data_IF_932060256420
#
_entry.id   IF_932060256420
#
_cell.length_a   1.000
_cell.length_b   1.000
_cell.length_c   1.000
_cell.angle_alpha   90.00
_cell.angle_beta   90.00
_cell.angle_gamma   90.00
#
_symmetry.space_group_name_H-M   'P 1'
#
loop_
_entity.id
_entity.type
_entity.pdbx_description
1 polymer ?
#
# COMPACT_ATOMS: atom_id res chain seq x y z
N UNK A 1 -21.60 -6.69 -6.00
CA UNK A 1 -20.63 -4.91 -5.99
C UNK A 1 -19.70 -4.90 -5.51
N UNK A 2 -18.43 -5.50 -5.74
CA UNK A 2 -17.43 -5.61 -5.05
C UNK A 2 -16.08 -4.25 -5.97
N UNK A 3 -16.84 -3.85 -6.89
CA UNK A 3 -16.00 -3.47 -7.52
C UNK A 3 -16.34 -1.64 -7.60
N UNK A 4 -18.16 -1.74 -6.92
CA UNK A 4 -18.36 -0.33 -6.52
C UNK A 4 -17.71 0.32 -5.56
N UNK A 5 -17.21 -0.71 -4.43
CA UNK A 5 -16.16 -0.13 -3.46
C UNK A 5 -14.72 0.00 -3.75
N UNK A 6 -14.24 -0.70 -4.59
CA UNK A 6 -12.75 -0.40 -5.06
C UNK A 6 -12.94 0.71 -6.20
N UNK A 7 -14.02 1.30 -6.74
CA UNK A 7 -14.31 2.16 -7.39
C UNK A 7 -13.91 3.67 -6.60
N UNK A 8 -15.17 3.19 -5.14
CA UNK A 8 -15.15 4.02 -4.04
C UNK A 8 -13.76 5.04 -3.41
N UNK A 9 -13.35 3.78 -3.23
CA UNK A 9 -12.16 3.74 -1.96
C UNK A 9 -10.68 4.55 -3.13
N UNK A 10 -10.37 4.04 -4.42
CA UNK A 10 -9.87 4.40 -5.26
C UNK A 10 -10.50 6.38 -5.81
N UNK A 11 -11.44 6.30 -5.76
CA UNK A 11 -12.06 7.55 -5.95
C UNK A 11 -11.35 8.85 -4.87
N UNK A 12 -11.70 7.78 -4.10
CA UNK A 12 -11.28 8.70 -2.83
C UNK A 12 -10.23 9.07 -2.46
N UNK A 13 -9.18 8.17 -2.60
CA UNK A 13 -7.59 8.12 -2.71
C UNK A 13 -6.97 9.37 -3.85
N UNK A 14 -8.15 9.17 -5.17
CA UNK A 14 -7.93 10.44 -6.04
C UNK A 14 -8.21 10.95 -5.92
N UNK A 15 -9.47 11.53 -5.35
CA UNK A 15 -10.00 12.74 -4.58
C UNK A 15 -9.35 13.66 -3.77
N UNK A 16 -8.64 12.56 -2.77
CA UNK A 16 -7.79 13.43 -2.04
C UNK A 16 -6.33 13.83 -2.41
N UNK A 17 -5.83 12.88 -3.22
CA UNK A 17 -4.72 13.33 -4.33
C UNK A 17 -4.89 14.57 -4.78
N UNK A 18 -5.91 14.67 -5.38
CA UNK A 18 -6.40 16.18 -6.12
C UNK A 18 -6.48 17.02 -5.82
N UNK A 19 -6.95 17.71 -4.21
CA UNK A 19 -7.89 17.66 -3.58
C UNK A 19 -6.45 18.26 -2.60
N UNK A 20 -5.76 17.91 -2.18
CA UNK A 20 -4.56 18.22 -1.32
C UNK A 20 -3.12 18.59 -2.56
N UNK A 21 -3.32 19.58 -2.82
CA UNK A 21 -2.02 20.20 -3.41
C UNK A 21 -0.93 20.16 -2.24
N UNK A 22 0.08 20.64 -2.30
CA UNK A 22 1.68 20.18 -1.18
C UNK A 22 1.56 20.78 0.12
N UNK A 23 0.63 21.30 0.28
CA UNK A 23 0.38 22.31 1.78
C UNK A 23 -0.76 21.57 2.47
N UNK A 24 -0.89 20.18 2.00
CA UNK A 24 -1.88 19.12 3.27
C UNK A 24 -1.52 17.99 3.13
N UNK A 25 0.06 17.71 2.79
CA UNK A 25 0.71 16.33 2.82
C UNK A 25 0.74 16.18 4.25
N UNK A 26 0.85 16.83 5.19
CA UNK A 26 1.29 16.39 6.56
C UNK A 26 -0.46 16.00 7.41
N UNK A 27 -1.36 16.80 6.81
CA UNK A 27 -2.62 16.08 7.44
C UNK A 27 -3.19 14.80 6.51
N UNK A 28 -2.79 14.82 5.25
CA UNK A 28 -3.08 13.20 4.78
C UNK A 28 -1.95 12.03 4.86
N UNK A 29 -0.67 12.69 5.67
CA UNK A 29 0.15 11.71 6.27
C UNK A 29 -1.09 10.77 7.77
N UNK A 30 -1.23 12.28 8.13
CA UNK A 30 -2.00 11.80 9.61
C UNK A 30 -2.79 10.85 9.44
N UNK A 31 -3.72 11.38 8.35
CA UNK A 31 -5.39 10.38 8.57
C UNK A 31 -4.82 9.18 7.49
N UNK A 32 -3.89 8.60 6.76
CA UNK A 32 -3.93 7.21 6.37
C UNK A 32 -2.89 6.86 7.89
N UNK A 33 -2.38 7.20 8.43
CA UNK A 33 -2.06 6.49 9.53
C UNK A 33 -2.80 6.59 10.87
N UNK A 34 -4.11 7.36 10.79
CA UNK A 34 -5.03 7.39 11.80
C UNK A 34 -6.26 6.50 11.57
N UNK A 35 -6.34 6.40 10.04
CA UNK A 35 -7.33 4.82 9.52
C UNK A 35 -7.39 3.68 10.00
N UNK A 36 -8.21 2.91 10.46
CA UNK A 36 -7.90 1.26 10.54
C UNK A 36 -7.69 0.65 9.66
N UNK A 37 -6.86 0.09 9.64
CA UNK A 37 -6.17 -0.41 8.65
C UNK A 37 -7.48 -1.94 7.64
N UNK A 38 -8.48 -2.25 8.54
CA UNK A 38 -9.34 -3.21 8.19
C UNK A 38 -10.37 -2.51 6.80
N UNK A 39 -10.09 -0.96 7.11
CA UNK A 39 -10.92 0.08 6.09
C UNK A 39 -10.19 -0.22 4.22
N UNK A 40 -8.82 -0.44 4.08
CA UNK A 40 -8.22 -0.78 3.37
C UNK A 40 -8.14 -1.77 2.69
N UNK A 41 -8.56 -3.09 3.91
CA UNK A 41 -8.17 -4.85 3.48
C UNK A 41 -8.72 -5.12 1.74
N UNK A 42 -10.17 -4.30 1.71
CA UNK A 42 -10.78 -4.63 0.81
C UNK A 42 -10.10 -3.92 -0.54
N UNK A 43 -9.06 -3.45 -0.82
CA UNK A 43 -8.99 -2.75 -1.77
C UNK A 43 -7.35 -2.84 -1.94
N UNK A 44 -6.78 -3.32 -1.35
CA UNK A 44 -5.38 -4.69 -1.25
C UNK A 44 -4.49 -4.55 -2.36
N UNK A 45 -5.06 -4.95 -3.40
CA UNK A 45 -5.21 -5.05 -5.08
C UNK A 45 -4.63 -4.23 -5.86
N UNK A 46 -5.62 -3.05 -5.45
CA UNK A 46 -5.63 -1.16 -6.16
C UNK A 46 -4.26 -0.95 -5.24
N UNK A 47 -4.33 -1.07 -4.17
CA UNK A 47 -3.10 -0.38 -3.22
C UNK A 47 -1.61 -0.65 -4.20
N UNK A 48 -1.32 -2.06 -4.46
CA UNK A 48 0.31 -2.37 -5.00
C UNK A 48 0.17 -1.76 -6.37
N UNK A 49 -1.64 -1.80 -7.33
CA UNK A 49 -1.03 -0.91 -8.46
C UNK A 49 -0.37 0.15 -8.24
N UNK A 50 -0.52 0.98 -7.12
CA UNK A 50 -0.01 2.39 -6.61
C UNK A 50 1.74 1.80 -6.79
N UNK A 51 1.68 1.27 -6.17
CA UNK A 51 3.50 0.91 -5.82
C UNK A 51 4.16 1.47 -7.04
N UNK A 52 4.14 1.79 -8.29
CA UNK A 52 4.71 2.25 -9.63
C UNK A 52 4.05 3.52 -9.96
N UNK A 53 3.58 4.50 -9.36
CA UNK A 53 2.96 5.34 -9.66
C UNK A 53 4.53 6.44 -9.92
N UNK A 54 4.24 7.23 -10.56
CA UNK A 54 5.16 8.50 -11.02
C UNK A 54 5.56 9.15 -9.51
N UNK A 55 4.57 9.13 -9.13
CA UNK A 55 4.90 10.55 -7.70
C UNK A 55 5.61 9.31 -6.37
N UNK A 56 6.84 10.33 -6.43
CA UNK A 56 7.46 9.13 -4.96
C UNK A 56 6.99 9.23 -3.65
N UNK A 57 6.20 10.61 -3.58
CA UNK A 57 5.46 10.38 -2.45
C UNK A 57 4.29 9.75 -2.00
N UNK A 58 3.70 9.64 -3.21
CA UNK A 58 2.20 8.52 -3.06
C UNK A 58 3.01 7.37 -2.78
N UNK A 59 4.12 6.53 -4.00
CA UNK A 59 4.65 5.61 -3.63
C UNK A 59 4.80 5.28 -1.88
N UNK A 60 5.55 6.10 -1.43
CA UNK A 60 6.08 6.30 0.29
C UNK A 60 4.60 6.00 0.90
N UNK A 61 3.61 7.06 0.60
CA UNK A 61 2.23 6.69 1.41
C UNK A 61 1.70 5.16 1.08
N UNK A 62 1.68 5.17 0.30
CA UNK A 62 0.99 3.71 -0.43
C UNK A 62 2.06 2.22 0.62
N UNK A 63 3.18 2.43 0.28
CA UNK A 63 3.86 1.50 1.28
C UNK A 63 3.97 1.29 2.18
N UNK A 64 4.03 2.82 2.94
CA UNK A 64 3.96 2.49 4.68
C UNK A 64 2.00 2.00 5.18
N UNK A 65 1.27 2.53 3.84
CA UNK A 65 -0.35 1.65 4.17
C UNK A 65 -0.01 0.24 4.21
N UNK A 66 0.67 0.00 2.75
CA UNK A 66 0.57 -1.67 2.72
C UNK A 66 1.47 -2.46 4.02
N UNK A 67 2.43 -1.75 4.14
CA UNK A 67 3.16 -2.39 5.01
C UNK A 67 2.61 -2.64 6.50
N UNK A 68 1.53 -1.37 7.06
CA UNK A 68 0.71 -1.40 7.98
C UNK A 68 -0.31 -2.75 7.74
N UNK A 69 -1.08 -2.65 7.33
CA UNK A 69 -1.61 -3.73 6.83
C UNK A 69 -1.16 -5.13 6.87
N UNK A 70 -0.02 -5.44 6.33
CA UNK A 70 0.79 -6.46 6.37
C UNK A 70 1.40 -6.73 7.66
N UNK A 71 1.14 -5.77 8.92
CA UNK A 71 1.72 -5.90 10.46
C UNK A 71 0.21 -6.46 11.03
N UNK A 72 -0.92 -6.17 10.56
CA UNK A 72 -2.24 -6.33 11.69
C UNK A 72 -2.76 -7.49 10.54
N UNK A 73 -2.76 -7.74 9.97
CA UNK A 73 -3.05 -8.52 8.68
C UNK A 73 -2.32 -9.34 7.75
N UNK A 74 -1.43 -9.74 8.42
CA UNK A 74 -0.26 -10.47 7.10
C UNK A 74 -0.80 -11.61 6.48
N UNK A 75 -1.84 -12.34 6.11
CA UNK A 75 -2.60 -13.08 5.47
C UNK A 75 -2.87 -12.39 3.78
N UNK A 76 -3.02 -11.10 4.89
CA UNK A 76 -3.96 -10.15 3.11
C UNK A 76 -2.94 -9.83 2.03
N UNK A 77 -1.76 -9.52 2.73
CA UNK A 77 -0.82 -9.31 1.80
C UNK A 77 0.72 -9.85 1.87
N UNK A 78 1.13 -10.85 2.34
CA UNK A 78 2.25 -11.87 2.28
C UNK A 78 2.06 -12.41 0.97
N UNK A 79 0.70 -13.10 0.24
CA UNK A 79 0.80 -13.44 -1.04
C UNK A 79 1.26 -12.54 -1.95
N UNK A 80 -0.01 -11.47 -2.11
CA UNK A 80 0.46 -10.56 -3.31
C UNK A 80 1.95 -9.96 -2.95
N UNK A 81 2.42 -9.17 -2.04
CA UNK A 81 3.96 -9.07 -1.97
C UNK A 81 5.10 -10.38 -2.97
N UNK A 82 4.73 -11.78 -2.07
CA UNK A 82 5.52 -12.80 -3.02
C UNK A 82 5.21 -12.46 -4.68
N UNK A 83 4.03 -12.86 -5.15
CA UNK A 83 3.82 -12.48 -6.15
C UNK A 83 4.43 -11.36 -7.06
N UNK A 84 4.22 -10.26 -6.29
CA UNK A 84 5.02 -9.03 -6.79
C UNK A 84 6.55 -9.46 -6.70
N UNK A 85 7.50 -9.62 -5.88
CA UNK A 85 8.75 -10.10 -5.77
C UNK A 85 9.04 -10.57 -7.27
N UNK A 86 8.30 -11.75 -7.64
CA UNK A 86 8.63 -12.58 -8.82
C UNK A 86 8.08 -12.35 -10.01
N UNK A 87 6.76 -11.43 -10.21
CA UNK A 87 6.13 -11.03 -11.06
C UNK A 87 7.22 -9.35 -11.97
N UNK A 88 8.20 -8.75 -11.18
CA UNK A 88 8.61 -7.48 -12.10
C UNK A 88 9.18 -7.76 -13.36
N UNK A 89 8.71 -7.76 -14.23
CA UNK A 89 9.67 -7.46 -15.75
C UNK A 89 9.96 -5.93 -15.13
N UNK A 90 11.57 -5.87 -15.38
CA UNK A 90 12.08 -4.41 -15.53
C UNK A 90 11.90 -3.02 -15.15
N UNK A 91 10.90 -3.10 -14.05
CA UNK A 91 10.84 -1.88 -12.73
C UNK A 91 11.49 -2.26 -11.23
N UNK A 92 12.77 -1.81 -11.55
CA UNK A 92 14.07 -1.66 -10.19
C UNK A 92 13.70 -1.04 -9.06
N UNK A 93 12.53 -0.17 -9.42
CA UNK A 93 11.95 0.80 -8.02
C UNK A 93 10.75 -0.03 -7.57
N UNK A 94 9.97 -0.18 -8.02
CA UNK A 94 8.58 -1.08 -7.51
C UNK A 94 9.41 -2.58 -6.81
N UNK A 95 10.45 -2.91 -7.58
CA UNK A 95 10.69 -4.15 -7.19
C UNK A 95 11.59 -3.58 -6.02
N UNK A 96 12.12 -2.57 -5.47
CA UNK A 96 12.91 -2.42 -4.40
C UNK A 96 11.31 -2.24 -3.01
N UNK A 97 10.69 -2.09 -3.83
CA UNK A 97 9.28 -1.47 -2.75
C UNK A 97 9.10 -2.95 -1.98
N UNK A 98 8.66 -3.67 -3.25
CA UNK A 98 8.44 -5.02 -2.80
C UNK A 98 8.88 -5.68 -1.97
N UNK A 99 10.41 -6.02 -2.77
CA UNK A 99 11.29 -6.43 -1.39
C UNK A 99 11.21 -5.77 0.09
N UNK A 100 11.36 -4.11 0.20
CA UNK A 100 10.95 -3.86 1.80
C UNK A 100 9.84 -4.38 2.63
N UNK A 101 8.85 -4.32 2.19
CA UNK A 101 7.49 -4.67 2.28
C UNK A 101 7.77 -6.14 2.72
N UNK A 102 8.53 -7.19 2.23
CA UNK A 102 8.91 -8.64 2.30
C UNK A 102 9.73 -8.98 3.22
N UNK A 103 11.10 -8.04 3.83
CA UNK A 103 11.71 -7.98 4.53
C UNK A 103 10.97 -7.32 5.71
N UNK A 104 9.96 -6.25 5.93
CA UNK A 104 9.62 -6.47 7.46
C UNK A 104 8.77 -7.53 7.65
N UNK A 105 7.49 -8.18 6.81
CA UNK A 105 6.94 -9.27 7.01
C UNK A 105 8.11 -10.00 7.56
N UNK A 106 8.81 -10.66 6.81
CA UNK A 106 9.47 -11.68 7.08
C UNK A 106 10.58 -11.41 8.63
N UNK A 107 10.90 -9.91 9.25
CA UNK A 107 11.16 -9.82 10.57
C UNK A 107 10.52 -9.78 11.68
N UNK A 108 8.94 -9.33 11.31
CA UNK A 108 8.18 -9.76 12.11
C UNK A 108 7.26 -11.15 12.34
N UNK A 109 7.52 -12.24 10.96
CA UNK A 109 6.94 -13.34 11.82
C UNK A 109 8.19 -14.58 11.84
N UNK A 110 9.47 -14.02 11.76
CA UNK A 110 11.13 -14.96 12.00
C UNK A 110 10.68 -15.29 13.50
N UNK A 111 9.86 -14.21 14.47
CA UNK A 111 9.98 -14.59 16.17
C UNK A 111 8.57 -15.76 16.52
N UNK A 112 8.82 -16.51 14.96
CA UNK A 112 7.18 -17.26 15.37
C UNK A 112 7.92 -18.46 14.86
N UNK A 113 9.15 -18.77 15.08
CA UNK A 113 9.74 -20.01 14.50
C UNK A 113 11.36 -20.21 15.53
#
# INVERSE_FOLDING_TARGET
>A
GHEDHNIIATLRLLKLLVKCGTSLQDIFTEQLQTTPTNTWRGITPQLFSRLGHPDSWIRKQVQNLISRIGMEHPHDIVYPVLVGEVDIQNDSLQQQQFQSISLILRKQFAELY
#
